data_IF_751253106100
#
_entry.id   IF_751253106100
#
_cell.length_a   1.000
_cell.length_b   1.000
_cell.length_c   1.000
_cell.angle_alpha   90.00
_cell.angle_beta   90.00
_cell.angle_gamma   90.00
#
_symmetry.space_group_name_H-M   'P 1'
#
loop_
_entity.id
_entity.type
_entity.pdbx_description
1 polymer ?
#
# COMPACT_ATOMS: atom_id res chain seq x y z
N UNK A 1 20.52 1.11 4.52
CA UNK A 1 19.02 0.71 5.31
C UNK A 1 18.48 2.31 5.31
N UNK A 2 17.41 2.95 4.83
CA UNK A 2 16.91 4.09 4.68
C UNK A 2 16.69 4.11 6.47
N UNK A 3 16.78 5.90 6.46
CA UNK A 3 16.83 6.57 7.53
C UNK A 3 15.94 7.29 7.83
N UNK A 4 15.34 8.15 8.26
CA UNK A 4 13.71 9.12 8.41
C UNK A 4 14.17 9.83 9.36
N UNK A 5 14.22 11.32 9.49
CA UNK A 5 14.43 12.05 10.41
C UNK A 5 13.12 13.03 10.59
N UNK A 6 12.92 13.01 11.84
CA UNK A 6 11.50 14.35 11.91
C UNK A 6 12.36 15.21 13.22
N UNK A 7 12.63 16.69 12.50
CA UNK A 7 13.38 17.32 13.31
C UNK A 7 13.04 18.96 12.97
N UNK A 8 12.93 20.03 14.15
CA UNK A 8 12.79 21.06 14.05
C UNK A 8 13.90 21.64 12.77
N UNK A 9 13.89 22.90 12.01
CA UNK A 9 15.38 22.82 11.00
C UNK A 9 16.55 23.65 11.98
N UNK A 10 16.35 23.99 12.48
CA UNK A 10 17.47 24.40 13.70
C UNK A 10 18.25 23.37 14.18
N UNK A 11 17.75 22.49 14.25
CA UNK A 11 18.50 21.27 14.70
C UNK A 11 18.60 19.86 13.99
N UNK A 12 18.13 20.35 12.69
CA UNK A 12 18.55 18.94 11.45
C UNK A 12 19.68 19.18 11.51
N UNK A 13 20.48 19.92 10.89
CA UNK A 13 22.41 19.49 10.57
C UNK A 13 23.19 19.06 11.57
N UNK A 14 22.77 19.58 12.60
CA UNK A 14 23.24 19.05 14.01
C UNK A 14 22.81 17.45 14.55
N UNK A 15 21.61 16.92 14.23
CA UNK A 15 21.52 15.35 14.99
C UNK A 15 22.15 14.83 13.33
N UNK A 16 22.30 15.59 12.05
CA UNK A 16 22.48 14.32 10.81
C UNK A 16 24.07 14.54 11.03
N UNK A 17 24.87 15.54 11.63
CA UNK A 17 26.16 15.07 11.99
C UNK A 17 26.52 14.19 13.20
N UNK A 18 25.83 14.53 13.88
CA UNK A 18 25.44 13.46 15.26
C UNK A 18 25.41 11.67 14.44
N UNK A 19 24.90 11.56 13.87
CA UNK A 19 24.51 10.06 13.42
C UNK A 19 26.08 9.77 12.55
N UNK A 20 26.19 10.86 11.53
CA UNK A 20 27.60 10.63 11.03
C UNK A 20 28.18 10.10 11.79
N UNK A 21 28.90 10.79 12.70
CA UNK A 21 30.12 9.94 13.28
C UNK A 21 30.04 8.75 13.51
N UNK A 22 28.63 8.17 13.17
CA UNK A 22 28.76 6.57 13.67
C UNK A 22 28.28 5.64 12.78
N UNK A 23 27.53 6.61 12.07
CA UNK A 23 27.03 5.73 10.14
C UNK A 23 27.45 6.56 9.12
N UNK A 24 28.58 5.92 8.32
CA UNK A 24 28.48 5.87 6.70
C UNK A 24 27.51 6.15 5.92
N UNK A 25 26.98 7.19 6.06
CA UNK A 25 26.10 7.06 4.53
C UNK A 25 26.73 7.60 2.95
N UNK A 26 25.59 6.91 2.01
CA UNK A 26 26.04 6.83 0.54
C UNK A 26 25.70 7.70 0.13
N UNK A 27 25.18 8.70 0.33
CA UNK A 27 24.50 9.88 -0.11
C UNK A 27 24.35 10.85 1.16
N UNK A 28 24.23 12.04 0.68
CA UNK A 28 23.65 13.16 1.95
C UNK A 28 22.48 13.08 1.70
N UNK A 29 21.79 13.71 3.24
CA UNK A 29 20.73 13.29 3.43
C UNK A 29 19.55 14.67 2.65
N UNK A 30 18.52 13.90 2.07
CA UNK A 30 17.95 14.92 1.37
C UNK A 30 16.34 15.15 2.05
N UNK A 31 15.60 16.29 1.63
CA UNK A 31 14.02 16.35 1.59
C UNK A 31 12.84 14.74 1.63
N UNK A 32 12.35 14.65 2.38
CA UNK A 32 11.86 13.45 2.10
C UNK A 32 10.77 13.40 0.34
N UNK A 33 11.30 12.34 -0.27
CA UNK A 33 10.41 12.20 -1.48
C UNK A 33 10.08 10.90 -1.39
N UNK A 34 11.04 9.65 -1.30
CA UNK A 34 10.48 8.24 -1.12
C UNK A 34 11.25 7.99 0.07
N UNK A 35 10.08 7.01 1.05
CA UNK A 35 10.77 6.04 1.98
C UNK A 35 10.20 5.00 2.24
N UNK A 36 10.86 3.76 2.56
CA UNK A 36 10.35 2.36 2.55
C UNK A 36 9.33 1.95 1.14
N UNK A 37 9.45 2.54 0.21
CA UNK A 37 8.60 2.45 -1.24
C UNK A 37 7.56 2.96 -1.06
N UNK A 38 7.10 4.06 -0.13
CA UNK A 38 6.37 5.08 -0.62
C UNK A 38 6.64 6.24 -0.79
N UNK A 39 5.71 7.11 -1.54
CA UNK A 39 6.10 8.08 -1.94
C UNK A 39 5.19 9.53 -1.05
N UNK A 40 5.76 10.59 -0.99
CA UNK A 40 5.74 11.29 0.48
C UNK A 40 5.67 12.69 -0.65
N UNK A 41 4.33 13.49 -0.68
CA UNK A 41 4.11 14.38 -1.31
C UNK A 41 3.34 15.28 -0.40
N UNK A 42 3.86 16.53 -0.77
CA UNK A 42 3.44 17.70 0.27
C UNK A 42 3.03 18.93 -0.48
N UNK A 43 1.87 19.10 -0.84
CA UNK A 43 1.17 20.32 -1.55
C UNK A 43 0.48 21.46 -0.70
N UNK A 44 0.38 22.66 -1.03
CA UNK A 44 0.03 24.08 -0.71
C UNK A 44 -1.59 24.33 -1.38
N UNK A 45 -2.38 24.17 -0.86
CA UNK A 45 -3.44 24.40 -1.57
C UNK A 45 -4.65 25.72 -0.36
N UNK A 46 -5.51 26.09 -1.33
CA UNK A 46 -6.83 26.96 -0.40
C UNK A 46 -7.87 25.73 -0.16
N UNK A 47 -8.61 26.17 0.84
CA UNK A 47 -9.92 25.47 1.11
C UNK A 47 -10.97 26.21 0.07
N UNK A 48 -12.36 25.84 0.56
CA UNK A 48 -13.51 26.08 0.42
C UNK A 48 -13.81 27.77 0.42
N UNK A 49 -13.11 27.95 2.02
CA UNK A 49 -13.25 29.30 2.71
C UNK A 49 -11.78 30.36 2.16
N UNK A 50 -10.99 30.19 1.15
CA UNK A 50 -9.78 30.57 0.97
C UNK A 50 -8.87 30.52 1.82
N UNK A 51 -8.75 30.19 3.19
CA UNK A 51 -8.20 29.78 3.77
C UNK A 51 -6.61 28.79 3.38
N UNK A 52 -5.22 29.14 3.69
CA UNK A 52 -4.09 28.74 3.10
C UNK A 52 -4.02 27.08 4.29
N UNK A 53 -3.62 25.81 3.52
CA UNK A 53 -4.12 24.58 3.87
C UNK A 53 -2.42 23.78 3.06
N UNK A 54 -2.22 23.07 4.30
CA UNK A 54 -1.15 21.45 3.91
C UNK A 54 -1.83 20.65 3.83
N UNK A 55 -1.52 19.49 2.71
CA UNK A 55 -1.99 18.64 2.60
C UNK A 55 -0.15 17.50 2.48
N UNK A 56 -0.76 16.68 3.23
CA UNK A 56 0.36 15.61 3.57
C UNK A 56 -0.36 14.19 2.57
N UNK A 57 0.49 13.43 1.36
CA UNK A 57 0.21 12.51 0.91
C UNK A 57 0.76 11.51 1.02
N UNK A 58 0.44 10.05 1.28
CA UNK A 58 1.10 9.19 1.20
C UNK A 58 0.98 8.01 0.12
N UNK A 59 1.60 7.95 -1.20
CA UNK A 59 1.14 6.93 -1.92
C UNK A 59 2.34 5.75 -2.16
N UNK A 60 1.42 4.88 -2.98
CA UNK A 60 2.54 3.43 -3.24
C UNK A 60 2.07 2.96 -4.36
N UNK A 61 1.85 3.60 -5.56
CA UNK A 61 1.09 3.27 -7.17
C UNK A 61 2.28 2.45 -7.48
N UNK A 62 3.56 2.69 -7.66
CA UNK A 62 4.73 1.48 -7.71
C UNK A 62 4.86 0.33 -7.40
N UNK A 63 4.52 0.66 -6.12
CA UNK A 63 4.40 -1.07 -5.19
C UNK A 63 3.59 -1.51 -5.53
N UNK A 64 2.23 -1.19 -5.87
CA UNK A 64 0.63 -2.29 -6.22
C UNK A 64 1.14 -2.32 -7.45
N UNK A 65 1.59 -1.59 -8.31
CA UNK A 65 1.67 -1.85 -9.81
C UNK A 65 3.08 -3.02 -10.09
N UNK A 66 3.66 -3.64 -9.38
CA UNK A 66 5.01 -3.97 -8.96
C UNK A 66 3.92 -5.45 -8.30
N UNK A 67 3.31 -5.33 -7.61
CA UNK A 67 2.28 -6.22 -6.40
C UNK A 67 1.31 -7.31 -7.61
N UNK A 68 0.77 -6.31 -8.78
CA UNK A 68 0.00 -6.76 -9.35
C UNK A 68 0.28 -7.83 -10.45
N UNK A 69 1.93 -6.79 -11.23
CA UNK A 69 2.68 -7.61 -12.11
C UNK A 69 3.19 -8.87 -11.69
N UNK A 70 3.67 -9.38 -10.28
CA UNK A 70 4.14 -10.60 -9.52
C UNK A 70 2.97 -11.54 -9.49
N UNK A 71 1.78 -11.05 -9.34
CA UNK A 71 0.69 -11.75 -9.06
C UNK A 71 0.41 -12.02 -10.60
N UNK A 72 -0.01 -11.22 -11.35
CA UNK A 72 -0.03 -11.81 -12.68
C UNK A 72 0.73 -13.51 -13.58
N UNK A 73 2.06 -12.60 -13.31
CA UNK A 73 2.95 -13.52 -13.27
C UNK A 73 3.30 -15.07 -12.74
N UNK A 74 2.64 -15.03 -11.50
CA UNK A 74 2.54 -16.34 -11.24
C UNK A 74 1.30 -17.04 -11.16
N UNK A 75 0.08 -16.64 -11.43
CA UNK A 75 -0.92 -17.18 -11.95
C UNK A 75 -0.54 -17.44 -13.75
N UNK A 76 0.06 -16.63 -14.43
CA UNK A 76 0.16 -17.21 -16.16
C UNK A 76 1.23 -18.99 -15.78
N UNK A 77 2.29 -18.62 -14.92
CA UNK A 77 3.01 -19.81 -14.16
C UNK A 77 1.90 -20.98 -14.15
N UNK A 78 1.07 -20.95 -13.21
CA UNK A 78 0.25 -21.85 -12.66
C UNK A 78 -0.54 -22.32 -13.46
N UNK A 79 -1.79 -21.54 -14.56
CA UNK A 79 -3.18 -21.54 -14.59
C UNK A 79 -2.69 -21.58 -16.45
N UNK A 80 -1.38 -21.14 -16.58
CA UNK A 80 -1.70 -21.07 -18.29
C UNK A 80 -1.31 -19.56 -18.83
N UNK A 81 -1.03 -19.59 -19.97
CA UNK A 81 -0.95 -18.12 -20.64
C UNK A 81 -2.14 -17.49 -21.03
N UNK A 82 -3.56 -17.80 -21.17
CA UNK A 82 -4.99 -17.44 -21.93
C UNK A 82 -5.52 -16.59 -20.75
N UNK A 83 -5.55 -16.97 -19.61
CA UNK A 83 -6.65 -17.01 -18.49
C UNK A 83 -6.93 -15.70 -17.50
N UNK A 84 -5.41 -14.63 -17.54
CA UNK A 84 -5.90 -13.51 -16.66
C UNK A 84 -5.61 -12.42 -17.07
N UNK A 85 -6.11 -11.53 -17.86
CA UNK A 85 -6.25 -9.90 -17.36
C UNK A 85 -6.81 -9.45 -16.22
N UNK A 86 -6.16 -8.91 -15.31
CA UNK A 86 -6.85 -7.87 -14.26
C UNK A 86 -7.69 -7.18 -15.12
N UNK A 87 -9.02 -7.02 -14.29
CA UNK A 87 -10.70 -6.19 -14.61
C UNK A 87 -10.30 -5.63 -14.04
N UNK A 88 -11.06 -3.96 -14.22
CA UNK A 88 -10.99 -3.35 -12.98
C UNK A 88 -12.35 -3.58 -12.41
N UNK A 89 -11.92 -3.29 -11.31
CA UNK A 89 -13.31 -3.72 -10.05
C UNK A 89 -13.63 -2.39 -9.30
N UNK A 90 -14.70 -2.37 -8.89
CA UNK A 90 -15.21 -1.50 -8.50
C UNK A 90 -14.93 -1.56 -6.85
N UNK A 91 -14.93 -2.64 -6.21
CA UNK A 91 -14.82 -2.54 -4.77
C UNK A 91 -13.86 -4.36 -4.55
N UNK A 92 -12.37 -4.37 -3.53
CA UNK A 92 -11.32 -4.90 -3.05
C UNK A 92 -12.78 -6.41 -2.53
N UNK A 93 -14.32 -6.29 -2.08
CA UNK A 93 -14.29 -7.37 -1.38
C UNK A 93 -15.51 -7.53 -2.09
N UNK A 94 -16.65 -9.08 -2.05
CA UNK A 94 -17.16 -9.01 -2.57
C UNK A 94 -18.38 -9.77 -1.45
N UNK A 95 -19.45 -9.70 -1.42
CA UNK A 95 -20.18 -10.63 -0.16
C UNK A 95 -20.26 -12.23 -0.20
N UNK A 96 -20.24 -12.03 -1.43
CA UNK A 96 -19.76 -14.23 -2.11
C UNK A 96 -18.97 -14.57 -1.04
N UNK A 97 -18.09 -13.72 -0.24
CA UNK A 97 -16.80 -14.28 0.23
C UNK A 97 -16.91 -14.35 1.74
N UNK A 98 -18.02 -13.89 2.29
CA UNK A 98 -18.76 -14.70 3.62
C UNK A 98 -19.26 -16.16 3.49
N UNK A 99 -19.44 -16.95 2.02
CA UNK A 99 -20.31 -18.00 1.74
C UNK A 99 -19.54 -18.92 2.98
N UNK A 100 -20.19 -19.67 3.49
CA UNK A 100 -19.75 -20.40 4.80
C UNK A 100 -18.95 -21.61 4.32
N UNK A 101 -18.25 -22.96 4.77
CA UNK A 101 -17.15 -23.83 4.34
C UNK A 101 -18.09 -24.13 3.38
N UNK A 102 -18.20 -24.21 1.90
CA UNK A 102 -18.52 -24.93 0.73
C UNK A 102 -17.81 -26.26 -0.14
N UNK A 103 -18.10 -27.45 -0.11
CA UNK A 103 -17.75 -28.28 -0.51
C UNK A 103 -17.05 -28.04 -2.24
N UNK A 104 -16.33 -27.05 -2.38
CA UNK A 104 -15.13 -26.15 -3.36
C UNK A 104 -14.08 -27.48 -3.00
N UNK A 105 -13.54 -27.45 -4.64
CA UNK A 105 -11.79 -28.00 -4.67
C UNK A 105 -10.78 -26.84 -4.25
N UNK A 106 -9.40 -27.28 -3.39
CA UNK A 106 -8.51 -26.54 -3.38
C UNK A 106 -8.22 -25.58 -4.69
N UNK A 107 -8.06 -24.50 -4.11
CA UNK A 107 -7.86 -23.57 -5.14
C UNK A 107 -6.59 -22.95 -5.52
N UNK A 108 -5.86 -23.20 -6.59
CA UNK A 108 -4.62 -23.25 -7.74
C UNK A 108 -3.60 -22.68 -7.07
N UNK A 109 -4.17 -21.21 -6.51
CA UNK A 109 -3.08 -19.92 -5.73
C UNK A 109 -2.87 -20.51 -4.43
N UNK A 110 -3.17 -21.17 -3.67
CA UNK A 110 -2.68 -21.98 -2.34
C UNK A 110 -1.30 -21.71 -1.87
N UNK A 111 -0.27 -22.15 -3.24
CA UNK A 111 1.37 -21.98 -2.74
C UNK A 111 1.50 -20.97 -2.79
N UNK A 112 0.67 -19.67 -3.09
CA UNK A 112 1.24 -18.21 -3.81
C UNK A 112 0.88 -17.17 -2.80
N UNK A 113 -0.24 -17.31 -2.37
CA UNK A 113 -1.19 -16.72 -1.83
C UNK A 113 -1.07 -15.96 -0.66
N UNK A 114 -0.30 -16.75 0.31
CA UNK A 114 0.36 -16.02 1.93
C UNK A 114 1.35 -14.67 1.00
N UNK A 115 2.34 -14.99 0.42
CA UNK A 115 3.59 -14.17 -0.19
C UNK A 115 2.38 -13.19 -1.01
N UNK A 116 1.61 -13.15 -1.62
CA UNK A 116 0.97 -12.30 -2.41
C UNK A 116 -0.01 -11.06 -1.14
N UNK A 117 -0.39 -11.95 0.06
CA UNK A 117 -2.03 -11.22 0.36
C UNK A 117 -0.29 -10.49 1.33
N UNK A 118 0.46 -10.78 2.21
CA UNK A 118 1.32 -10.25 2.74
C UNK A 118 2.25 -9.13 1.83
N UNK A 119 2.11 -8.87 0.85
CA UNK A 119 2.63 -7.55 -0.23
C UNK A 119 1.94 -6.62 0.11
N UNK A 120 0.27 -6.95 -0.44
CA UNK A 120 -0.78 -6.14 -0.70
C UNK A 120 -1.28 -5.60 1.18
N UNK A 121 -0.77 -6.46 2.22
CA UNK A 121 -0.81 -5.65 3.55
C UNK A 121 0.40 -4.59 4.03
N UNK A 122 1.15 -5.36 3.54
CA UNK A 122 2.24 -3.83 3.63
C UNK A 122 1.88 -2.37 2.79
N UNK A 123 1.00 -2.40 1.70
CA UNK A 123 0.53 -1.48 1.05
C UNK A 123 -0.53 -0.75 2.00
N UNK A 124 -1.62 -2.31 2.38
CA UNK A 124 -2.65 -1.58 2.72
C UNK A 124 -2.34 -0.57 4.38
N UNK A 125 -1.19 -1.59 5.00
CA UNK A 125 -0.74 -0.45 6.49
C UNK A 125 0.00 0.99 5.98
N UNK A 126 0.47 1.10 4.98
CA UNK A 126 1.39 2.42 4.54
C UNK A 126 0.34 3.80 3.91
N UNK A 127 -0.66 2.95 3.13
CA UNK A 127 -0.73 4.19 2.39
C UNK A 127 -2.69 3.60 1.84
N UNK A 128 -3.28 2.04 1.77
CA UNK A 128 -4.02 1.87 1.20
C UNK A 128 -4.87 1.12 1.98
N UNK A 129 -5.56 1.44 3.27
CA UNK A 129 -6.51 1.34 4.26
C UNK A 129 -7.95 0.52 3.78
N UNK A 130 -7.87 0.64 2.41
CA UNK A 130 -9.01 0.92 1.87
C UNK A 130 -9.25 -1.21 1.24
N UNK A 131 -8.46 -1.56 1.07
CA UNK A 131 -7.92 -3.03 0.86
C UNK A 131 -7.78 -3.85 2.51
N UNK A 132 -7.58 -3.32 3.10
CA UNK A 132 -7.44 -3.74 4.47
C UNK A 132 -8.17 -5.07 4.47
N UNK A 133 -9.51 -4.67 4.58
CA UNK A 133 -10.31 -5.34 5.40
C UNK A 133 -10.50 -6.96 3.87
N UNK A 134 -10.47 -6.82 2.97
CA UNK A 134 -10.54 -7.99 2.35
C UNK A 134 -9.33 -8.81 2.04
N UNK A 135 -7.91 -8.60 2.54
CA UNK A 135 -6.70 -9.01 2.69
C UNK A 135 -6.92 -9.79 4.12
N UNK A 136 -7.92 -9.37 4.83
CA UNK A 136 -7.88 -9.51 6.40
C UNK A 136 -8.67 -11.30 5.86
N UNK A 137 -9.58 -10.71 5.32
CA UNK A 137 -10.77 -11.72 5.36
C UNK A 137 -10.33 -13.08 4.60
N UNK A 138 -9.49 -12.97 3.46
CA UNK A 138 -8.66 -14.04 2.83
C UNK A 138 -7.34 -14.51 3.47
N UNK A 139 -6.95 -13.97 4.37
CA UNK A 139 -5.77 -14.46 5.23
C UNK A 139 -5.84 -15.40 6.10
N UNK A 140 -7.80 -15.00 6.74
CA UNK A 140 -7.87 -16.16 7.80
C UNK A 140 -7.85 -18.01 6.93
N UNK A 141 -7.98 -17.81 5.56
CA UNK A 141 -8.22 -19.13 4.42
C UNK A 141 -7.08 -19.71 4.50
N UNK A 142 -5.86 -19.29 4.27
CA UNK A 142 -4.51 -19.66 3.89
C UNK A 142 -4.09 -20.72 3.63
N UNK A 143 -4.35 -21.15 5.50
CA UNK A 143 -4.21 -22.99 5.38
C UNK A 143 -5.77 -23.71 4.74
N UNK A 144 -6.23 -23.54 4.92
CA UNK A 144 -7.86 -23.90 3.93
C UNK A 144 -8.10 -23.50 2.37
N UNK A 145 -7.52 -22.88 1.43
CA UNK A 145 -7.40 -22.36 0.34
C UNK A 145 -8.00 -22.93 -0.96
N UNK A 146 -9.47 -22.25 -0.83
CA UNK A 146 -10.36 -23.23 -1.93
C UNK A 146 -10.85 -22.15 -3.51
N UNK A 147 -11.53 -22.58 -3.99
CA UNK A 147 -11.31 -22.16 -5.26
C UNK A 147 -12.18 -20.80 -5.74
N UNK A 148 -13.42 -20.64 -4.70
CA UNK A 148 -13.49 -19.30 -4.45
C UNK A 148 -12.82 -18.43 -4.18
N UNK A 149 -11.84 -18.40 -3.49
CA UNK A 149 -10.34 -17.86 -2.53
C UNK A 149 -9.86 -17.38 -3.86
N UNK A 150 -9.47 -17.77 -4.70
CA UNK A 150 -8.52 -17.92 -6.01
C UNK A 150 -9.60 -16.47 -7.06
N UNK A 151 -11.10 -16.55 -6.92
CA UNK A 151 -11.96 -15.43 -7.66
C UNK A 151 -11.61 -14.55 -6.56
N UNK A 152 -12.10 -14.50 -4.81
CA UNK A 152 -11.97 -12.85 -4.16
C UNK A 152 -10.53 -12.38 -4.59
N UNK A 153 -9.60 -13.29 -4.52
CA UNK A 153 -8.15 -13.19 -5.08
C UNK A 153 -7.77 -12.11 -6.34
N UNK A 154 -8.40 -12.49 -7.12
CA UNK A 154 -8.13 -11.90 -8.40
C UNK A 154 -9.02 -10.97 -8.05
N UNK A 155 -10.45 -10.72 -7.75
CA UNK A 155 -11.18 -9.14 -7.73
C UNK A 155 -10.20 -8.20 -6.75
N UNK A 156 -9.63 -8.64 -5.79
CA UNK A 156 -8.59 -7.43 -4.64
C UNK A 156 -7.55 -7.34 -5.65
N UNK A 157 -6.63 -7.81 -6.76
CA UNK A 157 -5.63 -7.58 -7.13
C UNK A 157 -5.94 -6.80 -8.67
N UNK A 158 -7.39 -7.24 -9.08
CA UNK A 158 -8.34 -5.91 -10.11
C UNK A 158 -8.13 -5.00 -9.44
N UNK A 159 -9.04 -5.08 -8.59
CA UNK A 159 -9.11 -3.14 -7.78
C UNK A 159 -8.06 -2.85 -7.44
N UNK A 160 -7.04 -3.28 -6.97
CA UNK A 160 -5.89 -2.79 -6.90
C UNK A 160 -5.55 -1.90 -8.13
N UNK A 161 -5.51 -2.76 -9.39
CA UNK A 161 -5.00 -2.83 -10.28
C UNK A 161 -5.33 -1.27 -11.32
N UNK A 162 -6.76 -1.39 -10.65
CA UNK A 162 -7.57 -0.42 -11.31
C UNK A 162 -7.98 1.01 -10.56
N UNK A 163 -7.02 0.88 -9.60
CA UNK A 163 -6.84 2.34 -8.22
C UNK A 163 -5.73 2.48 -7.86
N UNK A 164 -4.67 2.62 -8.79
CA UNK A 164 -3.29 2.76 -8.59
C UNK A 164 -2.96 4.03 -7.83
N UNK A 165 -3.94 5.15 -8.57
CA UNK A 165 -3.78 6.64 -7.89
C UNK A 165 -4.52 6.75 -6.67
N UNK A 166 -4.95 5.82 -5.83
CA UNK A 166 -5.62 5.83 -4.31
C UNK A 166 -4.31 6.26 -3.79
N UNK A 167 -4.26 6.99 -2.98
CA UNK A 167 -3.24 7.37 -1.92
C UNK A 167 -3.98 8.10 -0.22
N UNK A 168 -3.23 8.04 0.84
CA UNK A 168 -3.74 8.49 1.95
C UNK A 168 -3.36 9.79 2.27
N UNK A 169 -4.56 10.50 2.36
CA UNK A 169 -4.10 12.34 2.39
C UNK A 169 -4.82 12.93 3.60
N UNK A 170 -3.92 13.42 4.65
CA UNK A 170 -4.68 14.30 5.42
C UNK A 170 -3.94 15.97 5.31
N UNK A 171 -4.70 16.84 5.10
CA UNK A 171 -4.70 17.82 5.18
C UNK A 171 -4.72 18.63 6.81
N UNK A 172 -4.26 19.93 6.80
CA UNK A 172 -4.70 20.77 8.35
C UNK A 172 -4.15 22.43 7.86
N UNK A 173 -4.90 23.72 8.23
CA UNK A 173 -4.53 24.49 8.39
C UNK A 173 -3.15 24.73 8.79
N UNK A 174 -2.44 25.79 7.55
CA UNK A 174 -0.93 26.10 7.84
C UNK A 174 -1.40 27.10 8.99
N UNK A 175 -1.69 27.43 9.59
CA UNK A 175 -1.72 28.20 11.02
C UNK A 175 -1.74 27.13 12.03
N UNK A 176 -2.56 26.04 12.49
CA UNK A 176 -2.63 25.34 13.26
C UNK A 176 -1.75 23.98 12.93
N UNK A 177 -0.67 24.01 11.99
CA UNK A 177 0.46 22.73 12.33
C UNK A 177 1.25 23.15 13.01
N UNK A 178 1.61 24.27 13.51
CA UNK A 178 2.41 24.74 14.82
C UNK A 178 2.07 23.92 15.95
N UNK A 179 0.69 23.76 15.96
CA UNK A 179 -0.17 23.37 17.42
C UNK A 179 -0.39 21.81 17.13
N UNK A 180 0.02 20.96 16.17
CA UNK A 180 -0.30 19.83 15.72
C UNK A 180 0.86 18.86 16.57
N UNK A 181 0.71 18.45 18.38
CA UNK A 181 1.13 17.63 18.48
C UNK A 181 1.07 16.25 18.59
N UNK A 182 1.99 15.63 17.72
CA UNK A 182 2.27 13.82 17.35
C UNK A 182 2.24 13.07 18.93
#
# INVERSE_FOLDING_TARGET
>A
DDLLMVAPPEHEDNLWKGIEKHIDFSEPALPIDRYLGAHYVMEKFKDEHGKECMSFSVEMSDFCKSACTAYEADVQKIVGAASLKLQKADTPYAAEDTAGDTDEPAGLLSGVCASHLMRLLYAARVARPDIQTAIVCLAKHITKWKARHDRCFQRLFSYVNGSLDIRLTASMPIGEAANAQL
#
